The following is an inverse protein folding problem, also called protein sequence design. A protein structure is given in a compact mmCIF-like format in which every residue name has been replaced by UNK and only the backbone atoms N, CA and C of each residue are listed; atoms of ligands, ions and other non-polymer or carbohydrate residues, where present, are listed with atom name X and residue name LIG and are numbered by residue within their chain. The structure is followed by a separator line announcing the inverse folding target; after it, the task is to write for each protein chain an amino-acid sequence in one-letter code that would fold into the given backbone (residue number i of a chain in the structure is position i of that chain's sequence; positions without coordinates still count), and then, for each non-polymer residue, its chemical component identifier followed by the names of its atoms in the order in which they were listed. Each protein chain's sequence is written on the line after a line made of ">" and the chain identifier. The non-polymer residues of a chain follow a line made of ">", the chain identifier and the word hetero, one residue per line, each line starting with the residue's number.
data_IF_144627443501
#
_entry.id   IF_144627443501
#
_cell.length_a   1.000
_cell.length_b   1.000
_cell.length_c   1.000
_cell.angle_alpha   90.00
_cell.angle_beta   90.00
_cell.angle_gamma   90.00
#
_symmetry.space_group_name_H-M   'P 1'
#
loop_
_entity.id
_entity.type
_entity.pdbx_description
1 polymer ?
#
# COMPACT_ATOMS: atom_id res chain seq x y z
N UNK A 1 42.08 -12.43 7.85
CA UNK A 1 41.56 -11.91 9.33
C UNK A 1 39.84 -12.59 9.85
N UNK A 2 40.12 -13.47 10.76
CA UNK A 2 38.77 -14.07 11.03
C UNK A 2 37.21 -12.82 11.21
N UNK A 3 36.71 -13.01 11.50
CA UNK A 3 35.80 -12.25 11.93
C UNK A 3 34.86 -12.78 12.74
N UNK A 4 34.89 -11.98 14.08
CA UNK A 4 34.59 -12.47 15.53
C UNK A 4 33.07 -12.38 15.46
N UNK A 5 32.57 -13.35 16.24
CA UNK A 5 30.83 -12.97 16.20
C UNK A 5 30.68 -12.26 16.84
N UNK A 6 29.11 -11.51 16.38
CA UNK A 6 28.89 -10.33 17.26
C UNK A 6 27.84 -10.76 18.18
N UNK A 7 28.06 -11.01 19.43
CA UNK A 7 26.75 -11.88 20.44
C UNK A 7 26.00 -10.04 20.95
N UNK A 8 24.45 -10.17 20.54
CA UNK A 8 23.88 -9.50 20.99
C UNK A 8 22.95 -10.26 22.43
N UNK A 9 23.04 -9.13 23.32
CA UNK A 9 22.69 -9.49 24.86
C UNK A 9 21.50 -8.85 24.47
N UNK A 10 20.38 -9.76 24.84
CA UNK A 10 18.98 -8.96 25.29
C UNK A 10 18.94 -9.22 26.64
N UNK A 11 18.67 -8.19 27.20
CA UNK A 11 17.87 -8.27 28.82
C UNK A 11 16.56 -8.53 28.68
N UNK A 12 15.99 -9.47 29.16
CA UNK A 12 14.34 -9.24 28.81
C UNK A 12 14.12 -9.39 30.90
N UNK A 13 13.46 -7.81 30.53
CA UNK A 13 12.65 -7.53 31.74
C UNK A 13 10.93 -7.55 31.82
N UNK A 14 10.80 -8.47 31.75
CA UNK A 14 9.22 -9.00 31.78
C UNK A 14 9.37 -10.12 31.71
N UNK A 15 8.09 -10.98 32.45
CA UNK A 15 7.28 -12.24 32.53
C UNK A 15 6.71 -12.22 31.22
N UNK A 16 7.30 -13.17 30.50
CA UNK A 16 6.80 -13.22 29.07
C UNK A 16 6.89 -15.23 29.46
N UNK A 17 5.76 -15.57 29.02
CA UNK A 17 5.40 -17.09 29.07
C UNK A 17 6.28 -17.41 28.43
N UNK A 18 6.91 -18.51 28.91
CA UNK A 18 8.03 -19.74 28.54
C UNK A 18 7.35 -20.48 27.14
N UNK A 19 6.03 -21.00 27.36
CA UNK A 19 5.35 -21.93 26.55
C UNK A 19 5.35 -21.57 25.12
N UNK A 20 5.62 -20.56 24.58
CA UNK A 20 6.00 -20.27 23.01
C UNK A 20 6.98 -20.75 22.66
N UNK A 21 8.32 -20.86 23.74
CA UNK A 21 9.72 -20.92 22.78
C UNK A 21 10.11 -22.30 22.77
N UNK A 22 8.94 -23.64 22.73
CA UNK A 22 8.84 -25.27 22.81
C UNK A 22 9.05 -25.27 21.52
N UNK A 23 9.03 -24.69 20.24
CA UNK A 23 8.63 -25.36 19.32
C UNK A 23 10.38 -25.26 18.61
N UNK A 24 11.21 -24.38 19.28
CA UNK A 24 12.76 -24.57 18.18
C UNK A 24 13.60 -25.49 18.46
N UNK A 25 14.00 -26.26 17.23
CA UNK A 25 14.84 -27.64 17.84
C UNK A 25 16.02 -27.82 18.25
N UNK A 26 16.73 -26.09 18.29
CA UNK A 26 18.00 -25.70 18.73
C UNK A 26 18.13 -24.75 19.96
N UNK A 27 18.14 -24.98 20.65
CA UNK A 27 18.80 -23.91 21.87
C UNK A 27 19.58 -24.67 22.58
N UNK A 28 20.90 -23.59 22.67
CA UNK A 28 22.06 -24.05 23.03
C UNK A 28 22.17 -22.37 24.67
N UNK A 29 21.88 -22.78 25.55
CA UNK A 29 21.85 -22.14 26.79
C UNK A 29 23.29 -22.21 27.21
N UNK A 30 23.84 -21.23 27.60
CA UNK A 30 24.78 -21.12 29.13
C UNK A 30 24.52 -19.88 30.06
N UNK A 31 25.13 -20.36 31.29
CA UNK A 31 25.02 -19.07 32.27
C UNK A 31 26.10 -18.47 32.63
N UNK A 32 26.26 -17.50 33.08
CA UNK A 32 27.32 -17.10 33.53
C UNK A 32 27.85 -16.85 34.95
N UNK A 33 29.08 -17.98 35.19
CA UNK A 33 29.08 -18.29 36.88
C UNK A 33 29.58 -16.91 37.55
N UNK A 34 30.00 -16.70 38.91
CA UNK A 34 29.90 -15.62 39.57
C UNK A 34 31.15 -15.33 40.08
N UNK A 35 32.23 -16.06 38.94
CA UNK A 35 33.73 -15.74 38.80
C UNK A 35 33.77 -15.28 37.48
N UNK A 36 32.86 -15.21 36.48
CA UNK A 36 32.70 -14.71 35.50
C UNK A 36 33.57 -15.45 34.02
N UNK A 37 33.30 -16.70 34.17
CA UNK A 37 33.52 -17.82 33.50
C UNK A 37 32.03 -18.63 32.84
N UNK A 38 31.83 -18.46 31.18
CA UNK A 38 30.63 -19.41 31.22
C UNK A 38 30.79 -21.28 30.78
N UNK A 39 29.33 -21.33 31.46
CA UNK A 39 29.09 -22.83 31.48
C UNK A 39 28.37 -23.70 30.43
N UNK A 40 28.73 -24.18 29.31
CA UNK A 40 27.79 -24.75 28.46
C UNK A 40 26.53 -25.82 29.50
N UNK A 41 25.23 -25.68 29.43
CA UNK A 41 23.95 -26.46 30.18
C UNK A 41 23.64 -27.28 29.04
N UNK A 42 24.07 -28.07 29.11
CA UNK A 42 23.37 -29.44 27.90
C UNK A 42 22.03 -29.83 28.67
N UNK A 43 20.84 -29.27 28.07
CA UNK A 43 19.27 -29.66 28.42
C UNK A 43 19.19 -31.03 28.02
N UNK A 44 19.13 -32.40 28.81
CA UNK A 44 18.53 -33.28 28.58
C UNK A 44 17.03 -33.34 27.52
N UNK A 45 16.70 -33.84 26.30
CA UNK A 45 15.50 -34.05 25.82
C UNK A 45 14.30 -34.61 26.65
N UNK A 46 13.30 -33.47 26.71
CA UNK A 46 12.35 -33.64 27.76
C UNK A 46 11.19 -33.95 26.66
N UNK A 47 10.04 -34.65 27.20
CA UNK A 47 9.36 -35.41 26.27
C UNK A 47 8.31 -34.86 27.35
N UNK A 48 7.00 -34.24 26.62
CA UNK A 48 6.20 -33.54 27.54
C UNK A 48 5.32 -34.69 28.04
N UNK A 49 5.09 -34.43 29.49
CA UNK A 49 4.32 -35.27 30.55
C UNK A 49 3.71 -33.83 31.66
N UNK A 50 2.58 -33.99 31.59
CA UNK A 50 1.97 -32.96 32.91
C UNK A 50 3.01 -32.64 33.80
N UNK A 51 3.31 -31.40 34.69
CA UNK A 51 3.41 -31.26 35.74
C UNK A 51 4.52 -29.53 35.55
N UNK A 52 3.44 -28.41 36.40
CA UNK A 52 4.54 -27.62 36.56
C UNK A 52 5.78 -28.00 37.32
N UNK A 53 6.72 -27.20 37.35
CA UNK A 53 8.24 -26.99 37.47
C UNK A 53 8.00 -26.09 38.72
N UNK A 54 8.77 -26.01 39.20
CA UNK A 54 8.26 -25.42 40.81
C UNK A 54 9.56 -23.98 40.44
N UNK A 55 9.27 -22.50 41.09
CA UNK A 55 10.26 -21.86 41.34
C UNK A 55 11.64 -21.81 40.88
N UNK A 56 11.87 -21.11 39.80
CA UNK A 56 13.42 -21.19 39.90
C UNK A 56 13.61 -19.67 40.60
N UNK A 57 15.03 -19.26 41.32
CA UNK A 57 15.17 -18.44 42.13
C UNK A 57 15.66 -17.07 41.12
N UNK A 58 15.48 -15.89 42.08
CA UNK A 58 14.97 -14.52 41.60
C UNK A 58 16.53 -14.18 41.35
N UNK A 59 17.64 -14.65 40.97
CA UNK A 59 18.84 -13.91 41.10
C UNK A 59 19.44 -14.83 39.58
N UNK A 60 19.32 -15.37 38.89
CA UNK A 60 19.82 -16.04 37.80
C UNK A 60 19.92 -15.07 36.17
N UNK A 61 20.51 -14.39 35.71
CA UNK A 61 20.21 -13.92 34.40
C UNK A 61 20.63 -14.83 33.65
N UNK A 62 19.78 -14.90 32.53
CA UNK A 62 19.60 -16.14 31.89
C UNK A 62 19.97 -15.73 30.23
N UNK A 63 21.48 -15.88 29.67
CA UNK A 63 21.56 -14.91 28.30
C UNK A 63 21.33 -16.30 27.65
N UNK A 64 20.14 -15.93 26.65
CA UNK A 64 20.28 -16.77 25.37
C UNK A 64 21.31 -16.10 24.21
N UNK A 65 22.05 -16.83 23.83
CA UNK A 65 22.62 -17.20 22.62
C UNK A 65 22.31 -17.38 21.17
N UNK A 66 21.49 -16.52 20.77
CA UNK A 66 20.99 -17.31 19.64
C UNK A 66 22.23 -17.24 18.15
N UNK A 67 21.91 -18.51 17.59
CA UNK A 67 23.38 -18.59 16.42
C UNK A 67 22.77 -17.84 15.24
N UNK A 68 23.81 -17.23 14.44
CA UNK A 68 23.35 -15.98 13.21
C UNK A 68 22.04 -16.93 12.38
N UNK A 69 21.84 -18.29 12.19
CA UNK A 69 20.99 -18.75 11.67
C UNK A 69 19.56 -18.21 12.08
N UNK A 70 19.58 -18.97 13.72
CA UNK A 70 17.97 -19.08 14.44
C UNK A 70 17.51 -17.24 14.27
N UNK A 71 18.58 -16.32 14.25
CA UNK A 71 18.19 -14.83 14.34
C UNK A 71 17.55 -14.65 13.19
N UNK A 72 18.29 -15.02 11.73
CA UNK A 72 17.96 -14.94 10.63
C UNK A 72 16.55 -15.20 9.79
N UNK A 73 16.08 -16.60 10.66
CA UNK A 73 15.24 -17.68 11.03
C UNK A 73 14.33 -17.05 11.34
N UNK A 74 14.39 -16.04 12.36
CA UNK A 74 13.37 -15.11 13.64
C UNK A 74 12.98 -14.18 12.74
N UNK A 75 14.22 -13.28 11.71
CA UNK A 75 13.85 -12.02 11.32
C UNK A 75 13.15 -12.55 9.67
N UNK A 76 13.17 -13.42 9.51
CA UNK A 76 12.81 -13.90 7.96
C UNK A 76 11.41 -14.34 8.22
N UNK A 77 10.18 -14.34 8.65
CA UNK A 77 8.43 -14.03 8.99
C UNK A 77 7.94 -12.49 9.25
N UNK A 78 9.21 -11.84 9.08
CA UNK A 78 8.38 -10.35 9.33
C UNK A 78 8.49 -9.95 8.10
N UNK A 79 6.92 -9.94 7.19
CA UNK A 79 7.07 -9.01 5.87
C UNK A 79 6.45 -7.84 6.30
N UNK A 80 7.48 -6.92 5.73
CA UNK A 80 7.39 -5.41 5.81
C UNK A 80 6.51 -5.49 4.69
N UNK A 81 5.17 -5.53 5.46
CA UNK A 81 3.96 -4.75 4.06
C UNK A 81 3.25 -3.11 4.57
N UNK A 82 3.60 -2.07 3.59
CA UNK A 82 3.30 -1.18 3.67
C UNK A 82 1.80 -0.63 3.84
N UNK A 83 1.34 -0.04 4.90
CA UNK A 83 0.16 -0.15 5.03
C UNK A 83 -0.68 1.39 4.49
N UNK A 84 -1.23 1.90 3.60
CA UNK A 84 -2.00 2.79 3.60
C UNK A 84 -3.07 2.99 3.31
N UNK A 85 -3.90 3.87 3.95
CA UNK A 85 -5.04 4.39 3.58
C UNK A 85 -5.30 4.64 2.32
N UNK A 86 -7.12 4.28 1.79
CA UNK A 86 -7.41 4.44 0.73
C UNK A 86 -8.65 5.35 0.65
N UNK A 87 -8.70 6.32 0.28
CA UNK A 87 -10.35 7.57 0.45
C UNK A 87 -10.50 7.85 -1.08
N UNK A 88 -11.55 7.30 -1.01
CA UNK A 88 -12.82 7.44 -2.18
C UNK A 88 -13.29 9.38 -2.05
N UNK A 89 -13.07 9.64 -1.58
CA UNK A 89 -13.46 11.43 -0.80
C UNK A 89 -14.96 11.41 -0.98
N UNK A 90 -15.74 10.57 -1.18
CA UNK A 90 -17.17 10.88 -1.35
C UNK A 90 -17.84 11.80 -0.29
N UNK A 91 -18.77 12.71 -0.99
CA UNK A 91 -19.29 13.98 -0.36
C UNK A 91 -21.06 13.65 -0.23
N UNK A 92 -21.53 13.94 0.60
CA UNK A 92 -23.15 13.92 0.27
C UNK A 92 -23.56 15.10 1.19
N UNK A 93 -24.55 15.93 0.71
CA UNK A 93 -25.41 16.64 1.71
C UNK A 93 -26.71 15.96 2.41
N UNK A 94 -25.88 14.87 3.36
CA UNK A 94 -26.97 14.05 4.08
C UNK A 94 -26.45 14.48 5.15
N UNK A 95 -27.40 14.85 6.62
CA UNK A 95 -27.34 14.74 7.79
C UNK A 95 -26.76 13.44 8.41
N UNK A 96 -26.07 12.07 8.17
CA UNK A 96 -25.48 11.10 8.35
C UNK A 96 -24.02 11.39 7.94
N UNK A 97 -23.92 11.83 6.85
CA UNK A 97 -22.66 12.48 6.46
C UNK A 97 -22.08 13.13 7.03
N UNK A 98 -20.86 13.43 7.24
CA UNK A 98 -19.60 14.31 8.08
C UNK A 98 -19.00 15.02 6.92
N UNK A 99 -18.62 14.66 5.86
CA UNK A 99 -18.33 14.92 4.46
C UNK A 99 -20.10 15.60 3.70
N UNK A 100 -20.44 16.64 3.89
CA UNK A 100 -21.27 17.06 3.01
C UNK A 100 -21.09 17.92 1.82
N UNK A 101 -19.68 18.55 1.88
CA UNK A 101 -19.30 19.20 0.50
C UNK A 101 -18.04 18.76 -0.06
N UNK A 102 -17.96 19.31 -0.77
CA UNK A 102 -16.62 18.86 -1.75
C UNK A 102 -15.22 19.67 -1.28
N UNK A 103 -15.55 21.20 -0.04
CA UNK A 103 -14.63 21.79 1.02
C UNK A 103 -14.88 20.70 1.67
N UNK A 104 -15.27 19.97 2.38
CA UNK A 104 -15.34 19.28 3.51
C UNK A 104 -14.36 18.01 3.00
N UNK A 105 -14.55 17.08 2.21
CA UNK A 105 -14.02 15.79 1.71
C UNK A 105 -12.58 16.61 1.43
N UNK A 106 -12.63 17.36 0.57
CA UNK A 106 -10.93 18.13 0.40
C UNK A 106 -10.38 18.32 2.20
N UNK A 107 -10.74 18.96 2.99
CA UNK A 107 -10.10 19.26 4.19
C UNK A 107 -9.95 18.42 5.04
N UNK A 108 -11.29 17.37 5.31
CA UNK A 108 -10.77 16.44 5.56
C UNK A 108 -9.89 15.33 5.91
N UNK A 109 -9.70 15.06 4.21
CA UNK A 109 -8.64 14.20 2.94
C UNK A 109 -6.95 14.64 3.86
N UNK A 110 -6.91 16.35 4.09
CA UNK A 110 -5.77 16.63 4.73
C UNK A 110 -5.72 16.21 5.87
N UNK A 111 -6.71 16.45 7.03
CA UNK A 111 -6.87 15.88 8.48
C UNK A 111 -6.20 15.00 8.85
N UNK A 112 -6.69 13.85 7.86
CA UNK A 112 -7.02 12.33 8.17
C UNK A 112 -5.67 11.95 7.78
N UNK A 113 -5.11 12.21 6.09
CA UNK A 113 -3.25 12.03 6.16
C UNK A 113 -2.45 12.29 7.66
N UNK A 114 -2.47 13.46 8.04
CA UNK A 114 -1.85 13.92 9.14
C UNK A 114 -2.21 12.88 10.53
N UNK A 115 -4.00 12.70 10.89
CA UNK A 115 -3.73 11.63 11.63
C UNK A 115 -2.98 10.13 11.50
N UNK A 116 -3.48 9.73 10.34
CA UNK A 116 -2.82 8.36 9.61
C UNK A 116 -1.66 8.89 9.85
N UNK A 117 -0.76 9.48 9.75
CA UNK A 117 0.88 9.82 9.91
C UNK A 117 1.00 9.45 11.56
N UNK A 118 0.03 9.95 12.44
CA UNK A 118 0.21 10.01 13.58
C UNK A 118 -0.13 8.91 14.29
N UNK A 119 -0.74 7.98 14.34
CA UNK A 119 -1.46 7.06 14.48
C UNK A 119 -0.16 6.00 14.00
N UNK A 120 1.01 5.58 13.10
CA UNK A 120 1.95 4.95 12.28
C UNK A 120 1.21 4.47 11.19
N UNK A 121 0.44 4.89 10.13
CA UNK A 121 0.57 4.60 9.11
C UNK A 121 1.69 5.00 7.79
N UNK A 122 1.77 3.98 7.08
CA UNK A 122 2.75 4.22 6.11
C UNK A 122 2.41 4.99 4.92
N UNK A 123 1.04 5.12 4.61
CA UNK A 123 1.04 6.13 2.89
C UNK A 123 -1.09 6.22 3.28
N UNK A 124 -0.91 7.54 2.76
CA UNK A 124 -2.46 7.97 2.29
C UNK A 124 -2.80 8.01 0.99
N UNK A 125 -3.45 7.45 0.37
CA UNK A 125 -3.80 7.71 -1.33
C UNK A 125 -5.26 7.93 -1.21
N UNK A 126 -5.27 8.60 -2.81
CA UNK A 126 -6.73 9.63 -2.49
C UNK A 126 -6.99 8.53 -3.92
N UNK A 127 -8.64 8.73 -4.64
CA UNK A 127 -9.25 7.95 -5.86
C UNK A 127 -9.32 9.19 -6.24
N UNK A 128 -9.19 9.62 -7.33
CA UNK A 128 -9.91 10.57 -8.68
C UNK A 128 -10.71 9.98 -9.48
N UNK A 129 -12.15 10.44 -9.29
CA UNK A 129 -13.07 10.90 -10.29
C UNK A 129 -13.73 12.03 -10.93
N UNK A 130 -13.36 12.24 -12.05
CA UNK A 130 -13.91 13.48 -12.56
C UNK A 130 -15.80 13.43 -12.69
N UNK A 131 -16.70 14.35 -12.62
CA UNK A 131 -18.18 14.72 -13.23
C UNK A 131 -18.82 13.98 -11.46
N UNK A 132 -18.15 13.41 -10.42
CA UNK A 132 -18.73 12.35 -9.22
C UNK A 132 -18.91 13.72 -8.36
N UNK A 133 -19.52 13.59 -7.56
CA UNK A 133 -19.34 13.67 -6.17
C UNK A 133 -18.45 12.94 -5.20
N UNK A 134 -16.93 13.61 -5.57
CA UNK A 134 -16.00 12.56 -4.81
C UNK A 134 -14.32 13.72 -5.03
N UNK A 135 -13.56 13.19 -4.83
CA UNK A 135 -12.15 13.95 -4.81
C UNK A 135 -11.77 13.98 -6.41
N UNK A 136 -11.13 15.10 -6.95
CA UNK A 136 -10.80 15.29 -8.56
C UNK A 136 -9.42 16.23 -7.85
N UNK A 137 -8.85 16.68 -9.36
CA UNK A 137 -7.52 17.28 -8.99
C UNK A 137 -6.66 17.11 -8.19
N UNK A 138 -5.78 15.94 -8.33
CA UNK A 138 -5.15 15.68 -7.04
C UNK A 138 -4.12 16.13 -6.87
N UNK A 139 -3.36 17.13 -7.51
CA UNK A 139 -2.53 17.73 -7.12
C UNK A 139 -2.38 18.46 -6.23
N UNK A 140 -3.66 19.74 -6.12
CA UNK A 140 -3.30 20.65 -4.73
C UNK A 140 -3.78 20.23 -3.75
N UNK A 141 -4.30 18.59 -3.53
CA UNK A 141 -4.24 18.21 -2.17
C UNK A 141 -3.08 17.38 -2.20
N UNK A 142 -2.42 16.73 -2.95
CA UNK A 142 -1.21 16.04 -2.41
C UNK A 142 -0.53 17.30 -1.88
N UNK A 143 0.03 18.21 -2.62
CA UNK A 143 1.23 19.40 -2.03
C UNK A 143 0.49 19.64 -0.41
N UNK A 144 -0.83 20.06 -0.35
CA UNK A 144 -1.52 19.91 0.70
C UNK A 144 -1.12 19.19 1.94
N UNK A 145 -1.47 18.12 1.62
CA UNK A 145 -0.92 16.75 2.25
C UNK A 145 0.26 16.73 3.15
N UNK A 146 1.17 17.00 1.41
CA UNK A 146 2.99 17.35 2.28
C UNK A 146 3.26 18.05 2.35
N UNK A 147 3.09 19.27 2.88
CA UNK A 147 3.13 20.09 3.79
C UNK A 147 2.93 19.78 4.90
N UNK A 148 1.70 18.97 5.17
CA UNK A 148 0.83 18.74 6.65
C UNK A 148 1.55 17.58 7.21
N UNK A 149 2.19 16.95 6.57
CA UNK A 149 2.19 15.33 6.72
C UNK A 149 4.37 15.51 6.89
N UNK A 150 4.98 14.75 7.31
CA UNK A 150 6.31 14.64 7.24
C UNK A 150 7.03 13.30 6.56
N UNK A 151 6.19 12.01 6.84
CA UNK A 151 6.85 10.83 6.72
C UNK A 151 6.35 9.89 5.94
N UNK A 152 4.49 10.11 5.58
CA UNK A 152 3.84 9.11 5.29
C UNK A 152 3.74 9.38 3.48
N UNK A 153 3.87 8.12 2.75
CA UNK A 153 3.55 8.25 1.69
C UNK A 153 2.40 8.87 1.44
N UNK A 154 2.31 9.59 0.30
CA UNK A 154 1.15 10.77 -0.34
C UNK A 154 0.93 9.80 -1.83
N UNK A 155 -0.31 9.66 -2.50
CA UNK A 155 -0.33 9.01 -3.87
C UNK A 155 -1.63 9.05 -3.96
N UNK A 156 -1.91 8.53 -5.07
CA UNK A 156 -3.65 8.33 -5.89
C UNK A 156 -3.33 6.97 -6.07
N UNK A 157 -4.81 6.90 -6.15
CA UNK A 157 -5.25 5.10 -6.46
C UNK A 157 -6.77 5.20 -7.08
N UNK A 158 -6.64 5.76 -8.02
CA UNK A 158 -5.72 6.09 -9.37
C UNK A 158 -6.02 7.66 -10.23
N UNK A 159 -5.59 8.24 -10.63
CA UNK A 159 -5.44 9.43 -11.95
C UNK A 159 -6.15 8.52 -13.49
N UNK A 160 -6.99 9.28 -14.04
CA UNK A 160 -7.33 8.50 -15.33
C UNK A 160 -6.70 9.25 -16.44
N UNK A 161 -5.71 8.78 -17.11
CA UNK A 161 -5.19 9.52 -18.13
C UNK A 161 -5.77 9.67 -19.17
N UNK A 162 -6.95 9.73 -19.53
CA UNK A 162 -7.52 10.12 -20.39
C UNK A 162 -8.16 11.52 -20.41
N UNK A 163 -8.30 12.13 -19.42
CA UNK A 163 -8.53 13.20 -18.71
C UNK A 163 -7.69 13.92 -18.62
N UNK A 164 -5.93 13.01 -18.34
CA UNK A 164 -4.67 14.18 -18.05
C UNK A 164 -4.07 14.97 -19.50
N UNK A 165 -3.47 16.10 -19.89
CA UNK A 165 -2.06 16.46 -20.35
C UNK A 165 -1.39 16.17 -19.50
N UNK A 166 -0.30 15.16 -20.28
CA UNK A 166 0.89 14.82 -19.59
C UNK A 166 2.03 15.43 -19.44
N UNK A 167 2.17 16.72 -20.15
CA UNK A 167 3.32 18.00 -19.91
C UNK A 167 2.72 18.52 -18.75
N UNK A 168 1.40 19.20 -18.41
CA UNK A 168 1.14 19.92 -16.70
C UNK A 168 1.14 18.62 -16.17
N UNK A 169 0.38 17.41 -16.17
CA UNK A 169 0.63 16.37 -15.27
C UNK A 169 2.31 15.97 -14.50
N UNK A 170 3.26 16.69 -15.68
CA UNK A 170 4.94 15.98 -15.01
C UNK A 170 4.90 17.37 -14.87
N UNK A 171 4.81 18.74 -14.45
CA UNK A 171 5.38 19.79 -13.89
C UNK A 171 4.21 20.26 -12.69
N UNK A 172 3.21 19.54 -12.35
CA UNK A 172 2.41 19.34 -11.13
C UNK A 172 2.99 18.06 -10.20
N UNK A 173 3.03 17.48 -10.75
CA UNK A 173 3.48 15.63 -10.06
C UNK A 173 5.19 15.96 -9.59
N UNK A 174 5.82 16.72 -10.56
CA UNK A 174 7.73 17.50 -10.16
C UNK A 174 7.27 18.04 -8.57
N UNK A 175 6.08 19.27 -8.96
CA UNK A 175 6.04 20.01 -7.56
C UNK A 175 5.56 19.60 -6.60
N UNK A 176 4.26 18.94 -6.77
CA UNK A 176 4.01 18.39 -5.36
C UNK A 176 5.16 17.21 -4.76
N UNK A 177 5.75 16.20 -5.78
CA UNK A 177 6.87 15.26 -5.24
C UNK A 177 7.99 16.46 -4.27
N UNK A 178 8.45 17.34 -5.26
CA UNK A 178 9.53 18.30 -4.17
C UNK A 178 8.88 18.58 -3.01
N UNK A 179 8.03 19.34 -3.16
CA UNK A 179 6.64 19.92 -1.63
C UNK A 179 6.74 18.82 -0.73
N UNK A 180 6.65 17.70 -1.08
CA UNK A 180 6.49 16.79 0.12
C UNK A 180 7.98 16.10 0.14
N UNK A 181 8.99 16.32 -0.54
CA UNK A 181 10.18 15.89 -0.17
C UNK A 181 10.74 14.46 -0.53
N UNK A 182 10.09 13.90 -1.80
CA UNK A 182 9.86 12.65 -2.46
C UNK A 182 9.12 11.53 -2.25
N UNK A 183 8.26 11.71 -1.50
CA UNK A 183 7.54 11.16 -0.73
C UNK A 183 5.85 10.09 -1.66
N UNK A 184 6.14 11.41 -3.14
CA UNK A 184 4.82 11.31 -3.80
C UNK A 184 4.82 9.54 -4.34
N UNK A 185 3.63 8.88 -4.53
CA UNK A 185 3.74 7.39 -4.83
C UNK A 185 2.33 7.40 -6.00
N UNK A 186 2.37 7.90 -7.23
CA UNK A 186 1.81 8.43 -8.48
C UNK A 186 1.17 7.20 -8.42
N UNK A 187 -0.23 7.12 -8.76
CA UNK A 187 -1.18 5.52 -9.15
C UNK A 187 -1.97 6.70 -10.38
N UNK A 188 -1.90 5.87 -11.72
CA UNK A 188 -2.41 6.42 -13.00
C UNK A 188 -2.89 4.84 -13.47
N UNK A 189 -3.93 4.91 -14.39
CA UNK A 189 -4.71 3.92 -15.32
C UNK A 189 -5.55 4.63 -15.94
N UNK A 190 -5.93 3.74 -16.98
CA UNK A 190 -6.79 4.05 -17.94
C UNK A 190 -8.22 4.51 -17.92
N UNK A 191 -8.39 4.50 -16.20
CA UNK A 191 -10.00 4.75 -15.97
C UNK A 191 -10.54 3.72 -15.67
N UNK A 192 -12.04 3.89 -15.28
CA UNK A 192 -12.92 3.47 -14.88
C UNK A 192 -14.25 3.45 -15.65
N UNK A 193 -15.46 2.80 -15.83
CA UNK A 193 -16.80 3.91 -16.09
C UNK A 193 -16.97 5.07 -15.70
N UNK A 194 -16.89 6.33 -16.19
CA UNK A 194 -17.50 7.77 -15.40
C UNK A 194 -18.76 7.86 -15.40
N UNK A 195 -18.90 9.25 -14.66
CA UNK A 195 -20.21 9.39 -14.31
C UNK A 195 -21.10 9.96 -15.85
N UNK A 196 -19.92 10.63 -16.82
CA UNK A 196 -20.62 10.97 -18.15
C UNK A 196 -19.63 10.24 -19.56
N UNK A 197 -20.78 9.90 -20.31
CA UNK A 197 -20.27 9.26 -21.61
C UNK A 197 -18.94 9.94 -22.31
N UNK A 198 -17.69 9.39 -22.47
CA UNK A 198 -16.54 9.87 -23.29
C UNK A 198 -16.51 11.34 -22.43
N UNK A 199 -16.55 11.58 -21.05
CA UNK A 199 -16.36 12.53 -20.38
C UNK A 199 -14.87 13.80 -20.36
N UNK A 200 -14.03 12.69 -20.58
CA UNK A 200 -12.38 13.18 -21.31
C UNK A 200 -13.12 14.34 -22.52
N UNK A 201 -13.91 14.20 -23.66
CA UNK A 201 -14.33 15.08 -24.73
C UNK A 201 -14.06 16.22 -24.24
N UNK A 202 -15.02 16.97 -23.02
CA UNK A 202 -15.04 17.59 -22.23
C UNK A 202 -14.01 18.72 -21.60
N UNK A 203 -12.80 18.06 -21.89
CA UNK A 203 -11.35 18.28 -21.07
C UNK A 203 -10.67 18.24 -22.47
N UNK A 204 -11.10 18.22 -23.66
CA UNK A 204 -10.41 18.45 -24.75
C UNK A 204 -10.14 18.06 -25.90
N UNK A 205 -9.71 16.11 -25.10
CA UNK A 205 -9.18 15.21 -25.32
C UNK A 205 -10.47 14.13 -26.17
N UNK A 206 -9.07 13.54 -27.76
CA UNK A 206 -10.29 12.50 -28.23
C UNK A 206 -8.76 11.48 -28.47
N UNK A 207 -9.14 10.34 -28.66
CA UNK A 207 -8.53 9.09 -29.36
C UNK A 207 -8.04 9.78 -31.04
N UNK A 208 -6.89 8.91 -31.20
CA UNK A 208 -6.83 9.22 -32.65
C UNK A 208 -7.20 8.62 -33.42
N UNK A 209 -6.95 8.16 -35.21
CA UNK A 209 -7.64 7.25 -35.75
C UNK A 209 -7.51 5.98 -35.65
N UNK A 210 -8.14 5.38 -35.10
CA UNK A 210 -8.00 4.34 -34.91
C UNK A 210 -7.61 3.47 -34.16
N UNK A 211 -7.73 4.58 -32.91
CA UNK A 211 -7.30 4.39 -31.37
C UNK A 211 -9.03 4.41 -30.47
N UNK A 212 -8.76 3.52 -29.95
CA UNK A 212 -10.03 3.73 -28.53
C UNK A 212 -9.31 4.50 -27.36
N UNK A 213 -10.42 4.97 -26.83
CA UNK A 213 -10.10 5.61 -25.27
C UNK A 213 -9.27 4.81 -24.16
N UNK A 214 -9.03 3.68 -24.26
CA UNK A 214 -7.98 3.18 -23.44
C UNK A 214 -6.48 2.83 -24.10
N UNK A 215 -6.84 2.96 -25.88
CA UNK A 215 -4.98 3.47 -26.33
C UNK A 215 -4.70 5.18 -25.80
N UNK A 216 -5.59 5.84 -25.86
CA UNK A 216 -5.48 7.22 -25.62
C UNK A 216 -4.70 7.07 -24.59
N UNK A 217 -5.47 6.84 -23.42
CA UNK A 217 -4.80 6.67 -21.87
C UNK A 217 -3.60 6.19 -22.15
N UNK A 218 -3.88 4.85 -22.58
CA UNK A 218 -2.21 4.61 -22.48
C UNK A 218 -0.71 5.09 -22.98
N UNK A 219 -1.38 6.28 -24.49
CA UNK A 219 -0.39 6.74 -25.00
C UNK A 219 0.12 8.45 -23.89
N UNK A 220 -1.31 8.51 -23.33
CA UNK A 220 -0.62 9.46 -22.11
C UNK A 220 0.24 9.18 -21.45
N UNK A 221 0.07 8.41 -20.81
CA UNK A 221 0.93 7.23 -20.02
C UNK A 221 2.05 7.18 -20.16
N UNK A 222 2.64 6.99 -21.86
CA UNK A 222 4.08 6.19 -22.23
C UNK A 222 4.44 7.91 -22.43
N UNK A 223 3.82 8.77 -22.81
CA UNK A 223 4.23 10.10 -22.88
C UNK A 223 4.33 10.52 -21.66
N UNK A 224 4.02 10.72 -20.46
CA UNK A 224 3.90 11.39 -19.46
C UNK A 224 5.25 10.28 -18.71
N UNK A 225 5.21 8.89 -18.59
CA UNK A 225 6.55 8.27 -18.33
C UNK A 225 7.88 8.67 -19.12
N UNK A 226 7.80 8.92 -19.84
CA UNK A 226 9.43 9.35 -20.99
C UNK A 226 9.60 10.88 -20.48
N UNK A 227 8.20 11.50 -20.03
CA UNK A 227 8.85 13.42 -19.30
C UNK A 227 9.33 12.98 -18.07
N UNK A 228 9.11 12.36 -17.21
CA UNK A 228 9.95 11.92 -15.92
C UNK A 228 10.85 11.43 -16.16
N UNK A 229 11.75 11.21 -17.29
CA UNK A 229 13.08 10.87 -17.14
C UNK A 229 13.68 11.97 -17.22
N UNK A 230 13.29 13.62 -17.62
CA UNK A 230 14.17 14.59 -17.15
C UNK A 230 15.34 14.90 -18.41
N UNK A 231 14.73 14.32 -19.85
CA UNK A 231 15.78 14.47 -21.02
C UNK A 231 15.04 15.55 -21.49
N UNK A 232 15.89 16.19 -21.80
CA UNK A 232 15.71 17.86 -23.12
C UNK A 232 15.17 16.64 -23.63
N UNK A 233 13.87 17.57 -24.57
CA UNK A 233 13.24 17.32 -25.83
C UNK A 233 12.62 18.36 -26.08
N UNK A 234 12.60 19.66 -26.19
CA UNK A 234 12.36 21.08 -26.38
C UNK A 234 13.70 21.53 -26.56
N UNK A 235 13.52 22.50 -28.05
CA UNK A 235 14.10 23.33 -28.57
C UNK A 235 14.36 24.88 -27.86
N UNK A 236 15.49 25.09 -27.17
CA UNK A 236 15.35 26.33 -26.69
C UNK A 236 15.23 27.64 -27.31
N UNK A 237 14.60 28.81 -27.21
CA UNK A 237 14.67 29.69 -28.02
C UNK A 237 15.87 30.29 -28.18
N UNK A 238 15.70 30.57 -29.25
CA UNK A 238 17.89 31.54 -29.22
C UNK A 238 17.64 33.20 -28.62
N UNK A 239 16.66 33.33 -28.17
CA UNK A 239 16.96 35.05 -27.70
C UNK A 239 15.86 34.84 -26.69
N UNK A 240 16.22 34.03 -25.61
CA UNK A 240 15.36 33.28 -24.55
C UNK A 240 15.32 35.28 -23.50
N UNK A 241 14.36 35.47 -23.02
CA UNK A 241 14.20 35.81 -21.76
C UNK A 241 15.20 35.95 -20.55
N UNK A 242 15.44 35.16 -20.18
CA UNK A 242 16.17 34.25 -19.16
C UNK A 242 17.53 33.11 -19.95
N UNK A 243 18.60 33.24 -19.30
CA UNK A 243 19.55 32.20 -20.01
C UNK A 243 19.39 30.62 -19.44
N UNK A 244 19.15 30.06 -21.02
CA UNK A 244 19.19 28.77 -20.51
C UNK A 244 20.36 28.14 -20.20
N UNK A 245 20.32 26.63 -19.83
CA UNK A 245 21.30 25.55 -19.78
C UNK A 245 21.27 25.24 -21.03
N UNK A 246 22.66 24.77 -21.51
CA UNK A 246 23.10 24.62 -22.61
C UNK A 246 22.30 23.28 -23.48
N UNK A 247 21.93 22.55 -24.64
CA UNK A 247 21.27 21.33 -25.17
C UNK A 247 19.70 22.02 -24.75
N UNK A 248 18.79 20.67 -25.27
CA UNK A 248 17.43 20.89 -25.66
C UNK A 248 16.64 21.10 -23.60
N UNK A 249 15.54 21.32 -23.76
CA UNK A 249 15.44 21.46 -22.23
C UNK A 249 14.28 20.47 -22.37
N UNK A 250 14.00 20.15 -20.48
CA UNK A 250 12.91 19.22 -19.97
C UNK A 250 11.94 20.47 -19.52
N UNK A 251 11.37 19.82 -18.63
CA UNK A 251 10.19 20.33 -17.97
C UNK A 251 10.62 20.62 -16.27
N UNK A 252 10.29 21.43 -16.28
CA UNK A 252 10.55 21.88 -14.69
C UNK A 252 9.58 22.21 -13.85
N UNK A 253 8.72 22.38 -12.62
CA UNK A 253 10.18 21.51 -11.99
C UNK A 253 10.41 19.63 -12.02
N UNK A 254 11.44 19.27 -12.04
CA UNK A 254 11.73 17.42 -12.10
C UNK A 254 12.71 17.48 -11.12
N UNK A 255 11.63 16.26 -10.63
CA UNK A 255 11.85 15.51 -9.29
C UNK A 255 12.33 14.57 -9.49
N UNK A 256 13.80 13.89 -9.19
CA UNK A 256 14.49 12.77 -9.74
C UNK A 256 14.00 11.44 -8.75
N UNK A 257 13.72 10.50 -9.65
CA UNK A 257 13.51 9.29 -8.87
C UNK A 257 11.79 9.10 -9.04
N UNK A 258 10.62 10.32 -9.55
CA UNK A 258 9.61 10.08 -9.57
C UNK A 258 9.48 9.18 -10.20
N UNK A 259 10.03 8.82 -11.18
CA UNK A 259 9.25 8.09 -12.54
C UNK A 259 9.64 6.21 -11.68
N UNK A 260 10.43 5.83 -10.75
CA UNK A 260 10.62 4.46 -9.91
C UNK A 260 9.09 4.58 -8.88
N UNK A 261 8.33 5.58 -8.70
CA UNK A 261 6.83 5.60 -7.77
C UNK A 261 5.62 5.89 -8.34
N UNK A 262 5.58 5.56 -9.74
CA UNK A 262 4.67 5.69 -10.47
C UNK A 262 4.44 4.59 -10.48
N UNK A 263 2.92 4.16 -10.11
CA UNK A 263 1.89 3.00 -10.12
C UNK A 263 1.01 2.72 -11.28
N UNK A 264 0.65 1.66 -11.88
CA UNK A 264 -0.76 1.74 -12.87
C UNK A 264 -1.39 0.70 -12.13
N UNK A 265 -2.54 1.45 -12.32
CA UNK A 265 -3.87 0.49 -11.76
C UNK A 265 -4.66 -0.86 -12.85
N UNK A 266 -4.58 -1.88 -12.49
CA UNK A 266 -5.45 -2.93 -13.59
C UNK A 266 -6.48 -3.75 -13.05
N UNK A 267 -6.90 -4.04 -13.49
CA UNK A 267 -8.15 -4.79 -13.38
C UNK A 267 -8.41 -6.08 -14.61
N UNK A 268 -6.78 -6.06 -15.12
CA UNK A 268 -6.77 -7.09 -16.44
C UNK A 268 -5.24 -7.71 -16.07
N UNK A 269 -4.80 -9.04 -16.31
CA UNK A 269 -3.37 -9.74 -16.37
C UNK A 269 -2.63 -8.78 -17.73
N UNK A 270 -3.83 -8.74 -18.98
CA UNK A 270 -2.65 -8.18 -19.76
C UNK A 270 -2.15 -6.60 -19.58
N UNK A 271 -2.93 -5.90 -18.74
CA UNK A 271 -2.35 -4.28 -18.97
C UNK A 271 -1.90 -4.37 -17.64
N UNK A 272 -1.77 -5.28 -16.32
CA UNK A 272 -0.48 -5.50 -15.59
C UNK A 272 0.74 -6.12 -15.92
N UNK A 273 1.03 -6.57 -17.00
CA UNK A 273 1.99 -7.21 -18.02
C UNK A 273 2.73 -6.05 -18.99
N UNK A 274 1.51 -5.52 -19.86
CA UNK A 274 2.43 -4.30 -19.87
C UNK A 274 2.97 -2.97 -19.34
N UNK A 275 2.15 -2.52 -17.96
CA UNK A 275 2.51 -1.82 -16.57
C UNK A 275 4.23 -2.34 -16.04
N UNK A 276 3.92 -3.70 -16.31
CA UNK A 276 5.67 -4.44 -15.85
C UNK A 276 6.28 -4.02 -17.06
N UNK A 277 6.62 -4.39 -18.39
CA UNK A 277 7.56 -4.22 -19.22
C UNK A 277 7.80 -2.47 -19.35
N UNK A 278 6.91 -1.73 -18.87
CA UNK A 278 7.35 -0.13 -19.16
C UNK A 278 8.03 0.26 -17.38
N UNK A 279 7.91 -0.62 -16.80
CA UNK A 279 8.73 -0.22 -15.42
C UNK A 279 7.72 0.37 -14.54
N UNK A 280 6.37 0.78 -14.43
CA UNK A 280 5.76 0.64 -13.61
C UNK A 280 5.27 -0.12 -12.29
N UNK A 281 5.12 -0.06 -11.17
CA UNK A 281 4.56 -0.49 -10.02
C UNK A 281 3.11 -1.14 -10.42
N UNK A 282 3.00 -2.36 -9.31
CA UNK A 282 1.62 -2.49 -9.65
C UNK A 282 0.25 -1.82 -8.59
N UNK A 283 -0.87 -1.48 -9.33
CA UNK A 283 -2.23 -1.41 -8.08
C UNK A 283 -2.77 -2.24 -8.73
N UNK A 284 -3.22 -3.28 -7.80
CA UNK A 284 -4.49 -4.36 -8.07
C UNK A 284 -6.00 -3.78 -7.94
N UNK A 285 -7.07 -3.78 -8.65
CA UNK A 285 -7.84 -3.41 -8.87
C UNK A 285 -8.93 -3.87 -7.27
N UNK A 286 -9.89 -2.87 -7.04
CA UNK A 286 -10.84 -4.14 -6.02
C UNK A 286 -11.47 -4.84 -6.87
N UNK A 287 -11.70 -4.63 -8.13
CA UNK A 287 -12.03 -5.85 -9.13
C UNK A 287 -11.31 -6.06 -9.98
N UNK A 288 -11.89 -7.33 -10.52
CA UNK A 288 -11.07 -7.68 -11.80
C UNK A 288 -12.13 -8.48 -13.17
N UNK A 289 -11.44 -7.82 -14.28
CA UNK A 289 -12.50 -8.41 -15.60
C UNK A 289 -12.21 -10.18 -15.82
N UNK A 290 -10.83 -9.97 -16.01
CA UNK A 290 -10.91 -11.86 -16.70
C UNK A 290 -11.15 -12.54 -15.37
N UNK A 291 -12.69 -12.52 -15.06
CA UNK A 291 -13.16 -13.50 -14.03
C UNK A 291 -13.09 -15.02 -14.31
N UNK A 292 -12.61 -15.83 -13.35
CA UNK A 292 -12.64 -17.14 -13.64
C UNK A 292 -13.23 -18.02 -13.16
N UNK A 293 -14.20 -17.96 -12.41
CA UNK A 293 -14.61 -17.92 -10.67
C UNK A 293 -14.25 -18.39 -9.54
N UNK A 294 -13.51 -18.27 -9.41
CA UNK A 294 -12.01 -18.26 -8.50
C UNK A 294 -12.28 -16.92 -7.33
N UNK A 295 -12.22 -17.42 -6.36
CA UNK A 295 -12.01 -15.88 -5.15
C UNK A 295 -11.25 -14.88 -5.94
N UNK A 296 -11.73 -13.58 -6.18
CA UNK A 296 -10.59 -12.47 -6.03
C UNK A 296 -9.46 -12.31 -5.62
N UNK A 297 -9.29 -13.01 -4.65
CA UNK A 297 -7.70 -13.00 -3.72
C UNK A 297 -7.15 -13.71 -4.47
N UNK A 298 -7.47 -15.28 -5.19
CA UNK A 298 -6.96 -15.69 -6.19
C UNK A 298 -6.16 -15.42 -6.90
N UNK A 299 -7.26 -14.85 -7.78
CA UNK A 299 -6.90 -14.01 -9.07
C UNK A 299 -6.01 -13.14 -8.92
N UNK A 300 -6.12 -12.47 -8.29
CA UNK A 300 -5.10 -10.94 -7.76
C UNK A 300 -3.72 -11.70 -7.15
N UNK A 301 -3.73 -12.69 -6.64
CA UNK A 301 -2.52 -13.18 -6.29
C UNK A 301 -1.48 -13.74 -7.57
N UNK A 302 -2.42 -14.60 -8.44
CA UNK A 302 -2.34 -14.99 -9.99
C UNK A 302 -1.35 -14.09 -10.78
N UNK A 303 -2.44 -12.96 -10.64
CA UNK A 303 -2.44 -11.52 -11.54
C UNK A 303 -0.55 -11.18 -11.30
N UNK A 304 -0.29 -11.08 -9.45
CA UNK A 304 0.68 -10.69 -8.82
C UNK A 304 2.40 -11.09 -9.52
N UNK A 305 1.88 -12.92 -9.74
CA UNK A 305 2.66 -13.67 -9.87
C UNK A 305 3.40 -13.58 -11.34
N UNK A 306 1.96 -12.95 -12.51
CA UNK A 306 2.38 -13.11 -13.89
C UNK A 306 2.92 -11.58 -14.33
N UNK A 307 2.56 -10.32 -13.34
CA UNK A 307 3.54 -8.93 -12.98
C UNK A 307 5.25 -9.26 -12.78
N UNK A 308 5.28 -9.94 -11.45
CA UNK A 308 6.59 -10.07 -11.48
C UNK A 308 7.29 -11.37 -12.62
N UNK A 309 7.01 -11.98 -13.01
CA UNK A 309 7.18 -12.81 -14.43
C UNK A 309 7.26 -11.48 -15.66
N UNK A 310 6.80 -10.80 -15.97
CA UNK A 310 6.60 -9.89 -17.21
C UNK A 310 7.87 -9.17 -16.57
N UNK A 311 7.65 -8.55 -15.23
CA UNK A 311 8.67 -7.52 -14.98
C UNK A 311 10.38 -7.91 -14.76
N UNK A 312 10.40 -9.10 -14.55
CA UNK A 312 11.81 -10.21 -14.60
C UNK A 312 11.85 -10.01 -16.24
N UNK A 313 11.38 -10.42 -17.06
CA UNK A 313 11.28 -10.92 -18.18
C UNK A 313 11.40 -9.65 -18.78
N UNK A 314 11.15 -8.43 -18.77
CA UNK A 314 11.34 -6.98 -19.30
C UNK A 314 12.96 -6.45 -19.08
N UNK A 315 13.73 -7.32 -18.23
CA UNK A 315 15.23 -6.89 -17.44
C UNK A 315 15.53 -6.22 -16.19
N UNK A 316 14.23 -5.53 -15.87
CA UNK A 316 14.18 -4.56 -14.83
C UNK A 316 15.20 -4.71 -13.37
N UNK A 317 15.88 -3.38 -13.24
CA UNK A 317 17.30 -4.31 -12.01
C UNK A 317 16.58 -3.95 -10.64
N UNK A 318 15.49 -3.22 -10.51
CA UNK A 318 15.14 -2.66 -9.11
C UNK A 318 14.03 -3.31 -8.82
N UNK A 319 12.91 -3.92 -7.89
CA UNK A 319 12.33 -4.12 -7.14
C UNK A 319 11.00 -3.78 -7.05
N UNK A 320 9.80 -4.23 -8.01
CA UNK A 320 8.60 -3.34 -8.19
C UNK A 320 7.91 -3.51 -6.80
N UNK A 321 7.26 -2.68 -6.78
CA UNK A 321 6.04 -2.80 -5.57
C UNK A 321 4.65 -3.08 -5.96
N UNK A 322 3.84 -3.86 -5.18
CA UNK A 322 2.37 -4.10 -5.42
C UNK A 322 1.61 -4.27 -4.18
N UNK A 323 0.85 -3.42 -4.50
CA UNK A 323 -0.35 -3.07 -3.93
C UNK A 323 -1.91 -3.79 -4.53
N UNK A 324 -2.44 -4.21 -2.93
CA UNK A 324 -3.90 -4.89 -2.88
C UNK A 324 -4.73 -3.81 -2.01
N UNK A 325 -6.04 -3.54 -2.40
CA UNK A 325 -6.92 -2.82 -1.64
C UNK A 325 -8.21 -3.70 -1.33
N UNK A 326 -8.55 -3.22 0.02
CA UNK A 326 -9.19 -4.02 0.57
C UNK A 326 -10.01 -3.67 1.81
N UNK A 327 -11.15 -3.54 1.96
CA UNK A 327 -12.11 -2.81 2.99
C UNK A 327 -12.46 -3.92 4.21
N UNK A 328 -11.41 -3.34 5.47
CA UNK A 328 -11.03 -4.27 6.41
C UNK A 328 -11.57 -3.43 7.45
N UNK A 329 -12.38 -3.83 8.70
CA UNK A 329 -13.19 -3.19 9.37
C UNK A 329 -13.04 -4.09 10.82
N UNK A 330 -12.34 -4.16 12.18
CA UNK A 330 -12.14 -4.70 13.19
C UNK A 330 -13.70 -4.30 14.03
N UNK A 331 -14.36 -5.36 14.29
CA UNK A 331 -15.66 -5.35 14.95
C UNK A 331 -14.86 -5.26 16.37
N UNK A 332 -14.91 -3.84 16.86
CA UNK A 332 -14.13 -3.99 18.16
C UNK A 332 -14.98 -3.00 19.55
N UNK A 333 -15.83 -2.07 18.48
CA UNK A 333 -16.73 -1.63 19.52
C UNK A 333 -18.77 -2.19 18.68
N UNK A 334 -19.57 -0.99 19.54
CA UNK A 334 -20.51 -1.33 19.31
C UNK A 334 -21.37 -0.36 18.05
N UNK A 335 -20.32 0.86 17.93
CA UNK A 335 -20.23 1.91 16.80
C UNK A 335 -19.99 0.64 15.37
N UNK A 336 -18.85 0.09 15.68
CA UNK A 336 -18.50 -0.92 14.52
C UNK A 336 -19.45 -2.05 14.04
N UNK A 337 -19.76 -2.40 15.13
CA UNK A 337 -20.90 -3.45 15.09
C UNK A 337 -22.40 -3.30 14.27
N UNK A 338 -22.65 -1.45 14.63
CA UNK A 338 -23.79 -0.90 13.88
C UNK A 338 -23.34 -0.80 12.44
N UNK A 339 -22.25 -0.16 12.36
CA UNK A 339 -21.86 0.35 10.67
C UNK A 339 -21.59 -0.82 10.12
N UNK A 340 -20.79 -1.44 10.60
CA UNK A 340 -20.36 -3.25 9.25
C UNK A 340 -20.70 -4.80 10.26
N UNK A 341 -21.56 -4.98 11.33
CA UNK A 341 -21.86 -6.11 11.73
C UNK A 341 -23.02 -6.64 10.64
N UNK A 342 -23.90 -6.03 9.75
CA UNK A 342 -24.98 -6.03 9.42
C UNK A 342 -24.67 -6.32 7.70
N UNK A 343 -23.30 -6.13 7.36
CA UNK A 343 -23.23 -5.74 6.06
C UNK A 343 -21.68 -6.32 5.60
N UNK A 344 -20.98 -7.43 6.55
CA UNK A 344 -19.84 -8.51 6.11
C UNK A 344 -19.90 -8.79 4.49
N UNK A 345 -19.93 -9.05 3.68
CA UNK A 345 -20.22 -9.65 2.36
C UNK A 345 -19.02 -10.76 2.46
N UNK A 346 -19.47 -11.78 3.01
CA UNK A 346 -18.97 -13.33 2.96
C UNK A 346 -17.80 -14.18 1.92
N UNK A 347 -18.73 -13.40 0.63
CA UNK A 347 -18.10 -13.58 -0.48
C UNK A 347 -18.17 -12.33 -1.25
N UNK A 348 -16.80 -12.63 -2.44
CA UNK A 348 -16.83 -11.88 -3.40
C UNK A 348 -18.09 -12.06 -4.07
N UNK A 349 -18.33 -10.49 -5.38
CA UNK A 349 -19.63 -10.65 -5.58
C UNK A 349 -19.09 -10.44 -7.45
N UNK A 350 -19.70 -11.34 -8.23
CA UNK A 350 -20.15 -11.56 -9.64
C UNK A 350 -20.94 -10.73 -10.36
N UNK A 351 -20.61 -9.42 -11.01
CA UNK A 351 -21.67 -8.55 -11.62
C UNK A 351 -21.21 -7.97 -12.99
N UNK A 352 -21.94 -6.82 -13.09
CA UNK A 352 -21.32 -6.12 -14.57
C UNK A 352 -21.06 -4.96 -14.11
N UNK A 353 -19.84 -4.29 -14.80
CA UNK A 353 -19.39 -3.06 -14.85
C UNK A 353 -20.16 -2.04 -15.61
N UNK A 354 -20.23 -2.54 -16.97
CA UNK A 354 -21.26 -2.22 -18.17
C UNK A 354 -22.02 -3.19 -18.91
N UNK A 355 -23.01 -3.07 -19.71
CA UNK A 355 -23.85 -3.54 -20.48
C UNK A 355 -23.08 -5.22 -20.87
N UNK A 356 -21.61 -5.23 -20.73
CA UNK A 356 -20.75 -6.25 -21.73
C UNK A 356 -19.51 -6.39 -20.78
N UNK A 357 -19.04 -5.63 -19.89
CA UNK A 357 -17.81 -5.67 -19.09
C UNK A 357 -18.34 -6.91 -17.41
N UNK A 358 -18.13 -8.12 -17.47
CA UNK A 358 -18.35 -8.63 -16.00
C UNK A 358 -17.51 -8.79 -15.34
N UNK A 359 -17.02 -8.73 -14.15
CA UNK A 359 -16.14 -8.22 -13.35
C UNK A 359 -16.88 -9.03 -12.31
N UNK A 360 -15.53 -9.23 -11.19
CA UNK A 360 -15.63 -10.04 -9.70
C UNK A 360 -15.26 -8.65 -8.95
N UNK A 361 -16.31 -8.52 -7.92
CA UNK A 361 -15.57 -7.53 -6.79
C UNK A 361 -15.29 -7.77 -5.69
N UNK A 362 -14.51 -7.58 -4.76
CA UNK A 362 -14.17 -7.84 -3.82
C UNK A 362 -14.89 -7.32 -2.54
N UNK A 363 -15.22 -8.40 -1.73
CA UNK A 363 -15.64 -8.64 -0.53
C UNK A 363 -15.40 -7.72 0.13
N UNK A 364 -15.91 -7.36 1.37
CA UNK A 364 -15.53 -6.17 2.95
C UNK A 364 -15.71 -7.61 3.83
N UNK A 365 -13.82 -7.20 4.30
CA UNK A 365 -13.94 -7.82 5.64
C UNK A 365 -14.28 -7.46 6.98
N UNK A 366 -15.75 -7.36 7.70
CA UNK A 366 -15.83 -7.10 8.68
C UNK A 366 -16.32 -8.09 9.80
N UNK A 367 -14.91 -8.55 10.88
CA UNK A 367 -15.74 -9.05 11.75
C UNK A 367 -14.66 -9.11 13.15
N UNK A 368 -15.17 -9.57 14.38
CA UNK A 368 -14.53 -9.99 15.77
C UNK A 368 -13.00 -9.89 15.17
N UNK A 369 -11.85 -9.29 15.79
CA UNK A 369 -10.18 -9.12 15.04
C UNK A 369 -9.48 -10.90 15.20
N UNK A 370 -10.15 -11.73 15.97
CA UNK A 370 -9.64 -12.80 16.05
C UNK A 370 -9.98 -13.62 14.90
N UNK A 371 -11.52 -13.64 14.16
CA UNK A 371 -12.04 -13.99 12.99
C UNK A 371 -11.40 -12.93 11.91
N UNK A 372 -11.32 -12.06 12.15
CA UNK A 372 -10.69 -11.70 10.75
C UNK A 372 -9.18 -11.26 10.37
N UNK A 373 -8.36 -11.62 11.40
CA UNK A 373 -6.52 -12.04 11.49
C UNK A 373 -7.22 -13.43 10.78
N UNK A 374 -7.99 -14.52 10.77
CA UNK A 374 -8.17 -16.00 10.28
C UNK A 374 -8.62 -15.67 9.12
N UNK A 375 -9.01 -14.61 8.50
CA UNK A 375 -9.50 -14.21 6.98
C UNK A 375 -8.73 -13.90 6.32
N UNK A 376 -7.75 -12.77 7.21
CA UNK A 376 -6.82 -11.90 6.20
C UNK A 376 -5.74 -12.82 5.84
N UNK A 377 -5.17 -14.14 6.51
CA UNK A 377 -3.99 -14.76 6.48
C UNK A 377 -4.54 -16.06 5.29
N UNK A 378 -5.87 -15.88 5.23
CA UNK A 378 -5.60 -16.93 3.73
C UNK A 378 -6.30 -16.17 2.60
N UNK A 379 -6.18 -14.76 2.56
CA UNK A 379 -6.10 -13.84 1.41
C UNK A 379 -4.49 -13.74 0.53
N UNK A 380 -4.76 -14.58 -0.39
CA UNK A 380 -3.39 -14.57 -0.59
C UNK A 380 -2.49 -13.49 -1.72
N UNK A 381 -3.80 -12.40 -2.23
CA UNK A 381 -3.21 -11.76 -2.43
C UNK A 381 -2.50 -10.56 -1.80
N UNK A 382 -2.99 -10.32 -0.32
CA UNK A 382 -2.19 -9.52 0.50
C UNK A 382 -1.13 -10.43 1.30
N UNK A 383 -0.99 -11.94 0.86
CA UNK A 383 0.25 -12.87 1.44
C UNK A 383 1.33 -12.33 0.39
N UNK A 384 1.16 -12.21 -0.75
CA UNK A 384 1.79 -11.66 -2.18
C UNK A 384 2.16 -10.06 -2.45
N UNK A 385 1.39 -9.29 -2.08
CA UNK A 385 1.40 -8.14 -2.16
C UNK A 385 2.49 -7.35 -0.67
N UNK A 386 3.13 -6.44 -1.57
CA UNK A 386 4.25 -4.98 -0.88
C UNK A 386 3.65 -4.21 -0.03
N UNK A 387 2.52 -3.73 -0.39
CA UNK A 387 1.72 -2.80 0.09
C UNK A 387 0.04 -3.07 -0.07
N UNK A 388 -0.33 -3.14 0.77
CA UNK A 388 -2.32 -3.13 1.47
C UNK A 388 -2.70 -1.41 1.58
N UNK A 389 -3.50 -1.59 0.67
CA UNK A 389 -4.20 -0.09 0.85
C UNK A 389 -5.54 -0.45 1.52
N UNK A 390 -6.09 0.30 2.58
CA UNK A 390 -7.43 0.14 3.58
C UNK A 390 -8.30 1.26 3.34
N UNK A 391 -9.44 1.02 2.31
CA UNK A 391 -10.39 1.65 1.83
C UNK A 391 -11.34 1.74 3.17
N UNK A 392 -11.20 3.37 3.48
CA UNK A 392 -12.07 3.84 4.58
C UNK A 392 -13.17 4.38 4.19
N UNK A 393 -14.21 4.31 4.96
CA UNK A 393 -15.30 5.36 4.92
C UNK A 393 -15.58 6.62 5.25
N UNK A 394 -14.58 6.95 4.24
CA UNK A 394 -14.98 8.72 5.02
C UNK A 394 -15.90 9.73 4.91
N UNK A 395 -17.07 9.62 4.82
CA UNK A 395 -18.05 10.20 5.01
C UNK A 395 -18.44 10.26 6.37
N UNK A 396 -17.95 8.93 7.27
CA UNK A 396 -18.13 8.36 8.69
C UNK A 396 -17.36 9.71 9.46
N UNK A 397 -16.09 10.59 8.63
CA UNK A 397 -15.17 11.58 9.28
C UNK A 397 -14.19 11.08 9.83
N UNK A 398 -13.30 12.13 10.02
CA UNK A 398 -11.95 11.59 10.35
C UNK A 398 -11.50 11.52 11.95
N UNK A 399 -12.37 11.58 12.72
CA UNK A 399 -12.58 10.66 14.12
C UNK A 399 -12.59 9.31 13.83
N UNK A 400 -14.04 9.16 13.19
CA UNK A 400 -14.10 7.82 13.13
C UNK A 400 -13.29 6.76 12.36
N UNK A 401 -12.67 7.50 11.26
CA UNK A 401 -11.68 6.61 10.71
C UNK A 401 -10.16 6.70 11.43
N UNK A 402 -10.13 7.51 11.98
CA UNK A 402 -8.81 7.12 12.91
C UNK A 402 -9.06 6.54 13.78
N UNK A 403 -10.40 5.83 14.66
CA UNK A 403 -10.51 4.72 15.13
C UNK A 403 -10.68 3.89 14.39
N UNK A 404 -11.05 3.35 13.02
CA UNK A 404 -10.57 2.24 11.98
C UNK A 404 -9.33 2.08 11.69
N UNK A 405 -8.55 2.97 11.61
CA UNK A 405 -7.10 2.67 11.24
C UNK A 405 -6.21 2.40 12.70
N UNK A 406 -6.56 2.60 13.46
CA UNK A 406 -5.75 2.46 14.84
C UNK A 406 -6.32 0.86 15.61
N UNK A 407 -7.65 0.71 15.29
CA UNK A 407 -8.21 -0.75 15.56
C UNK A 407 -7.20 -1.30 14.86
N UNK A 408 -6.98 -1.12 13.54
CA UNK A 408 -6.23 -2.15 12.15
C UNK A 408 -4.59 -2.30 12.81
N UNK A 409 -4.51 -1.03 13.16
CA UNK A 409 -3.20 -1.36 13.96
C UNK A 409 -2.79 -1.73 14.91
N UNK A 410 -3.57 -1.81 15.84
CA UNK A 410 -2.92 -1.99 17.20
C UNK A 410 -3.79 -3.80 17.65
N UNK A 411 -4.89 -3.61 16.74
CA UNK A 411 -5.27 -5.43 16.96
C UNK A 411 -4.95 -6.87 16.22
N UNK A 412 -4.93 -6.04 14.56
CA UNK A 412 -4.86 -6.57 13.64
C UNK A 412 -3.44 -7.10 12.42
N UNK A 413 -2.95 -6.17 13.01
CA UNK A 413 -1.64 -5.69 12.30
C UNK A 413 -0.40 -6.74 13.08
N UNK A 414 -0.36 -6.46 14.48
CA UNK A 414 0.66 -7.03 14.99
C UNK A 414 0.64 -8.32 14.70
N UNK A 415 -0.91 -9.40 14.44
CA UNK A 415 -0.74 -10.28 14.73
C UNK A 415 -0.73 -11.58 13.38
N UNK A 416 -0.35 -10.43 12.30
CA UNK A 416 -0.31 -10.70 11.31
C UNK A 416 1.30 -9.88 10.66
N UNK A 417 1.95 -10.00 11.69
CA UNK A 417 3.46 -9.83 11.62
C UNK A 417 3.63 -8.31 10.67
N UNK A 418 2.14 -6.90 10.11
CA UNK A 418 2.69 -6.07 9.78
C UNK A 418 3.44 -5.30 10.19
N UNK A 419 4.46 -4.72 9.89
CA UNK A 419 5.33 -3.65 10.21
C UNK A 419 5.96 -2.88 9.42
#
# INVERSE_FOLDING_TARGET
>A
MPFLPVAVVLAINSPFQLSELYSLTEVQSTSLLADGSWRRLSLPHVRPRSAAPAALCADERIALVMTPRVLLGLCADFKQLVRGLLSFGHWTPSPQSQARSAADALLQSIDLAAEAERLGMDGAYFRVHHFAQQLASPFPLLAAVGTKTRKIEIGTAVIDMRYENSHYMAEDAGAADLISGGRLQLGISRGSPEQVIDGWRYFGYRPNEGEDDADMGRRHAEEFLELLRGKGFAQPNPRPMFTNPPGLLYLEPYSAGLRDRIWWGSASNATAAWAAKLGMNLQTSTLKFDETGEPLHIQQAAQIRAFRAAWKEAGHTRTPRISVSRSIFALIDDRDRGYFGRGSQEEDKIGFLDENTRAIFGRSYAAEPDILIEQLRKDEAIVEADTLLLTIPNQLGVSYNAHVIEAILTTVAPALGWR
#
